data_IF_387238506310
#
_entry.id   IF_387238506310
#
_cell.length_a   1.000
_cell.length_b   1.000
_cell.length_c   1.000
_cell.angle_alpha   90.00
_cell.angle_beta   90.00
_cell.angle_gamma   90.00
#
_symmetry.space_group_name_H-M   'P 1'
#
loop_
_entity.id
_entity.type
_entity.pdbx_description
1 polymer ?
#
# COMPACT_ATOMS: atom_id res chain seq x y z
N UNK A 1 2.60 -11.49 3.55
CA UNK A 1 1.29 -10.60 3.62
C UNK A 1 1.40 -9.99 4.91
N UNK A 2 1.13 -11.06 5.89
CA UNK A 2 1.40 -10.59 7.39
C UNK A 2 2.44 -10.44 7.94
N UNK A 3 4.19 -10.11 7.56
CA UNK A 3 4.81 -9.57 8.19
C UNK A 3 5.22 -7.87 7.17
N UNK A 4 4.68 -7.79 6.36
CA UNK A 4 4.56 -6.27 5.57
C UNK A 4 3.41 -5.28 6.40
N UNK A 5 2.24 -6.24 6.85
CA UNK A 5 1.41 -5.29 7.73
C UNK A 5 2.00 -5.16 8.69
N UNK A 6 2.53 -6.05 9.72
CA UNK A 6 3.21 -6.54 11.07
C UNK A 6 4.21 -5.42 10.96
N UNK A 7 5.39 -5.26 9.95
CA UNK A 7 6.36 -4.56 10.29
C UNK A 7 5.66 -2.51 10.25
N UNK A 8 4.40 -2.39 9.17
CA UNK A 8 3.93 -1.03 9.49
C UNK A 8 3.03 -0.72 10.44
N UNK A 9 2.76 -1.72 11.43
CA UNK A 9 1.55 -1.89 12.58
C UNK A 9 2.51 -1.22 13.92
N UNK A 10 3.67 -2.25 13.69
CA UNK A 10 4.43 -1.69 14.95
C UNK A 10 5.04 -0.15 15.15
N UNK A 11 5.32 0.20 14.27
CA UNK A 11 5.91 1.81 14.15
C UNK A 11 4.99 3.13 13.67
N UNK A 12 4.05 3.11 13.23
CA UNK A 12 3.63 3.79 12.53
C UNK A 12 1.60 4.38 13.87
N UNK A 13 1.69 5.31 14.50
CA UNK A 13 0.53 5.72 15.36
C UNK A 13 -1.25 5.71 14.01
N UNK A 14 -0.81 6.22 12.59
CA UNK A 14 -2.06 6.14 11.72
C UNK A 14 -1.46 5.56 10.83
N UNK A 15 -2.31 5.01 9.89
CA UNK A 15 -2.22 4.38 8.58
C UNK A 15 -3.87 4.64 7.77
N UNK A 16 -3.82 5.89 6.06
CA UNK A 16 -4.66 6.10 5.49
C UNK A 16 -4.31 5.87 4.45
N UNK A 17 -5.07 4.88 3.66
CA UNK A 17 -4.80 4.40 1.96
C UNK A 17 -5.90 4.99 1.05
N UNK A 18 -5.44 6.09 -0.02
CA UNK A 18 -5.56 6.69 -1.01
C UNK A 18 -5.64 6.15 -2.23
N UNK A 19 -7.05 5.62 -2.92
CA UNK A 19 -6.35 5.45 -4.13
C UNK A 19 -6.59 6.59 -5.04
N UNK A 20 -5.43 6.89 -6.01
CA UNK A 20 -4.70 7.70 -6.55
C UNK A 20 -5.35 8.16 -7.93
N UNK A 21 -5.60 6.82 -8.60
CA UNK A 21 -6.21 6.31 -10.17
C UNK A 21 -6.77 5.38 -9.85
N UNK A 22 -7.47 5.22 -11.44
CA UNK A 22 -8.16 4.23 -11.89
C UNK A 22 -7.39 2.64 -11.23
N UNK A 23 -8.10 1.98 -10.44
CA UNK A 23 -7.74 0.24 -10.54
C UNK A 23 -7.99 -0.10 -11.96
N UNK A 24 -6.59 -0.81 -12.66
CA UNK A 24 -6.40 -2.11 -13.41
C UNK A 24 -6.81 -3.37 -13.03
N UNK A 25 -7.97 -3.96 -13.52
CA UNK A 25 -8.06 -5.54 -13.26
C UNK A 25 -7.94 -6.60 -14.47
N UNK A 26 -7.62 -7.90 -14.41
CA UNK A 26 -7.73 -8.85 -15.62
C UNK A 26 -7.55 -10.25 -14.83
N UNK A 27 -8.35 -11.45 -15.63
CA UNK A 27 -8.33 -12.51 -14.64
C UNK A 27 -7.77 -12.60 -13.46
N UNK A 28 -7.09 -13.06 -12.57
CA UNK A 28 -6.25 -12.92 -11.41
C UNK A 28 -5.46 -12.33 -11.17
N UNK A 29 -5.34 -10.93 -11.58
CA UNK A 29 -4.70 -9.74 -11.14
C UNK A 29 -5.47 -8.56 -11.02
N UNK A 30 -4.85 -8.11 -10.01
CA UNK A 30 -5.38 -6.75 -9.98
C UNK A 30 -4.02 -5.41 -9.51
N UNK A 31 -4.02 -4.45 -10.15
CA UNK A 31 -3.03 -3.20 -9.97
C UNK A 31 -3.55 -2.24 -9.37
N UNK A 32 -3.70 -1.39 -8.34
CA UNK A 32 -3.91 -0.31 -7.45
C UNK A 32 -3.05 0.81 -7.66
N UNK A 33 -3.10 1.88 -7.61
CA UNK A 33 -1.89 2.93 -7.38
C UNK A 33 -3.06 3.65 -5.81
N UNK A 34 -1.93 3.73 -5.55
CA UNK A 34 -2.52 4.07 -3.94
C UNK A 34 -1.28 4.88 -3.08
N UNK A 35 -1.53 5.73 -2.03
CA UNK A 35 -1.16 6.47 -1.51
C UNK A 35 -1.33 6.34 -0.12
N UNK A 36 -0.18 6.16 0.58
CA UNK A 36 -0.57 5.82 2.09
C UNK A 36 0.38 6.80 2.97
N UNK A 37 -1.18 7.35 3.32
CA UNK A 37 -0.73 8.47 4.48
C UNK A 37 -0.13 7.87 6.09
N UNK A 38 0.73 8.42 6.33
CA UNK A 38 1.25 7.85 7.59
C UNK A 38 1.60 8.71 8.98
N UNK A 39 1.41 8.21 10.28
CA UNK A 39 1.99 9.39 11.21
C UNK A 39 2.94 8.53 11.80
N UNK A 40 4.50 9.13 12.42
CA UNK A 40 5.00 8.52 13.39
C UNK A 40 5.62 9.35 14.54
N UNK A 41 4.81 9.52 15.60
CA UNK A 41 4.94 10.67 16.49
C UNK A 41 5.06 12.05 16.02
N UNK A 42 5.57 12.68 15.96
CA UNK A 42 5.55 14.33 15.43
C UNK A 42 5.69 14.60 13.76
N UNK A 43 6.14 13.16 13.09
CA UNK A 43 6.20 13.19 11.98
C UNK A 43 5.30 12.50 11.24
N UNK A 44 5.09 13.22 9.59
CA UNK A 44 3.57 12.70 9.08
C UNK A 44 4.38 12.73 7.65
N UNK A 45 4.10 11.57 6.81
CA UNK A 45 4.90 11.39 5.86
C UNK A 45 3.65 10.69 4.62
N UNK A 46 3.91 10.84 3.49
CA UNK A 46 3.13 10.31 2.53
C UNK A 46 4.01 9.07 1.31
N UNK A 47 3.38 8.09 0.96
CA UNK A 47 4.37 7.40 0.01
C UNK A 47 3.20 7.14 -1.00
N UNK A 48 3.82 7.16 -2.64
CA UNK A 48 2.79 6.79 -3.60
C UNK A 48 3.59 5.18 -3.65
N UNK A 49 2.28 4.41 -3.89
CA UNK A 49 2.59 3.16 -4.06
C UNK A 49 1.64 2.54 -5.23
N UNK A 50 2.62 1.34 -5.52
CA UNK A 50 1.81 0.55 -6.64
C UNK A 50 1.91 -0.78 -5.92
N UNK A 51 0.13 -1.33 -5.85
CA UNK A 51 -0.11 -2.71 -5.17
C UNK A 51 -0.27 -3.13 -5.91
N UNK A 52 0.00 -4.66 -6.56
CA UNK A 52 -0.05 -5.94 -7.12
C UNK A 52 -0.85 -6.72 -6.77
N UNK A 53 -1.85 -6.92 -6.80
CA UNK A 53 -2.54 -7.96 -6.03
C UNK A 53 -2.67 -9.34 -7.46
N UNK A 54 -2.84 -10.50 -6.92
CA UNK A 54 -3.26 -12.23 -7.10
C UNK A 54 -4.22 -12.64 -6.48
N UNK A 55 -4.79 -13.42 -7.10
CA UNK A 55 -5.93 -13.48 -6.76
C UNK A 55 -6.04 -15.26 -6.76
N UNK A 56 -6.55 -16.48 -6.40
CA UNK A 56 -7.09 -17.44 -6.28
C UNK A 56 -8.51 -17.72 -7.10
N UNK A 57 -8.98 -19.02 -7.92
CA UNK A 57 -10.45 -19.00 -8.72
C UNK A 57 -11.50 -18.60 -7.37
N UNK A 58 -11.56 -18.90 -5.65
CA UNK A 58 -12.39 -18.05 -4.72
C UNK A 58 -12.15 -16.54 -4.65
N UNK A 59 -11.46 -16.22 -5.63
CA UNK A 59 -11.56 -14.69 -5.23
C UNK A 59 -10.79 -13.98 -3.76
N UNK A 60 -9.75 -15.03 -3.49
CA UNK A 60 -9.15 -15.22 -2.61
C UNK A 60 -7.84 -14.04 -2.61
N UNK A 61 -6.94 -13.32 -2.36
CA UNK A 61 -6.07 -12.70 -2.34
C UNK A 61 -4.97 -13.54 -1.74
N UNK A 62 -4.29 -14.24 -2.82
CA UNK A 62 -2.70 -15.12 -2.93
C UNK A 62 -1.53 -14.67 -2.74
N UNK A 63 -0.93 -13.58 -3.15
CA UNK A 63 -0.57 -12.67 -3.47
C UNK A 63 -0.20 -11.10 -3.44
N UNK A 64 0.18 -10.39 -2.96
CA UNK A 64 0.70 -8.90 -2.61
C UNK A 64 1.48 -8.14 -2.86
N UNK A 65 2.08 -7.46 -2.86
CA UNK A 65 3.35 -7.05 -3.63
C UNK A 65 3.40 -5.48 -3.80
N UNK A 66 3.82 -5.31 -3.02
CA UNK A 66 4.05 -3.41 -3.16
C UNK A 66 5.27 -3.03 -3.50
N UNK A 67 4.99 -1.68 -4.61
CA UNK A 67 6.11 -1.76 -5.67
C UNK A 67 6.10 -0.04 -4.74
N UNK A 68 7.14 0.64 -4.39
CA UNK A 68 7.52 1.92 -3.99
C UNK A 68 8.85 1.95 -3.68
N UNK A 69 9.78 2.96 -3.84
CA UNK A 69 11.16 3.48 -3.63
C UNK A 69 11.73 4.63 -2.48
N UNK A 70 12.60 5.61 -1.95
CA UNK A 70 12.46 6.15 -0.77
C UNK A 70 12.18 7.35 -1.68
N UNK A 71 12.31 7.33 -3.07
CA UNK A 71 12.25 8.94 -3.84
C UNK A 71 10.30 9.40 -3.91
N UNK A 72 9.95 8.37 -3.35
CA UNK A 72 8.08 8.01 -3.73
C UNK A 72 7.57 8.83 -2.33
N UNK A 73 8.52 8.79 -1.29
CA UNK A 73 8.48 9.26 0.38
C UNK A 73 8.49 11.13 -0.11
N UNK A 74 7.34 11.35 0.45
CA UNK A 74 6.91 12.93 0.68
C UNK A 74 6.42 13.30 2.23
N UNK A 75 7.40 14.07 2.67
CA UNK A 75 6.93 14.27 4.03
C UNK A 75 5.44 15.47 3.59
N UNK A 76 4.41 15.22 4.60
CA UNK A 76 3.50 16.22 4.83
C UNK A 76 3.54 16.81 5.95
N UNK A 77 3.04 18.17 5.97
CA UNK A 77 2.63 19.18 7.24
C UNK A 77 1.43 19.23 8.15
#
# INVERSE_FOLDING_TARGET
MREFFAGTHEFADSLELIVTGPIRAVGHFAAVPLRAVTSMGEAKFAIDIIDVFTFNEDGLVTEMKAYWTATDITPID
#
